data_IF_430127861808
#
_entry.id   IF_430127861808
#
_cell.length_a   1.000
_cell.length_b   1.000
_cell.length_c   1.000
_cell.angle_alpha   90.00
_cell.angle_beta   90.00
_cell.angle_gamma   90.00
#
_symmetry.space_group_name_H-M   'P 1'
#
loop_
_entity.id
_entity.type
_entity.pdbx_description
1 polymer ?
#
# COMPACT_ATOMS: atom_id res chain seq x y z
N UNK A 1 44.19 19.91 -22.68
CA UNK A 1 44.53 18.83 -21.55
C UNK A 1 45.08 18.03 -21.81
N UNK A 2 45.50 17.44 -23.20
CA UNK A 2 45.87 15.66 -23.99
C UNK A 2 47.33 16.04 -23.18
N UNK A 3 48.05 17.29 -22.81
CA UNK A 3 49.82 16.93 -22.91
C UNK A 3 50.31 16.70 -21.73
N UNK A 4 49.15 15.67 -20.61
CA UNK A 4 49.47 15.12 -19.64
C UNK A 4 49.86 13.77 -19.73
N UNK A 5 49.14 13.20 -20.59
CA UNK A 5 49.58 11.67 -21.12
C UNK A 5 50.80 11.25 -21.98
N UNK A 6 51.00 12.44 -22.44
CA UNK A 6 52.45 12.70 -23.36
C UNK A 6 53.29 12.79 -22.82
N UNK A 7 53.83 12.82 -21.77
CA UNK A 7 55.31 13.18 -20.78
C UNK A 7 55.37 11.84 -20.37
N UNK A 8 57.41 12.23 -20.69
CA UNK A 8 58.45 10.99 -20.30
C UNK A 8 58.62 11.01 -19.03
N UNK A 9 58.51 10.00 -18.25
CA UNK A 9 58.82 9.56 -16.95
C UNK A 9 60.26 8.92 -16.89
N UNK A 10 61.10 9.26 -16.06
CA UNK A 10 62.67 8.94 -15.65
C UNK A 10 62.46 7.30 -14.94
N UNK A 11 61.44 6.80 -14.57
CA UNK A 11 61.64 5.24 -13.98
C UNK A 11 60.58 4.71 -15.09
N UNK A 12 61.05 3.37 -15.26
CA UNK A 12 60.48 2.90 -16.82
C UNK A 12 59.31 2.34 -16.26
N UNK A 13 58.62 1.87 -15.39
CA UNK A 13 57.52 1.20 -14.84
C UNK A 13 56.55 2.43 -14.21
N UNK A 14 56.57 3.40 -14.40
CA UNK A 14 56.16 4.79 -14.26
C UNK A 14 55.76 4.86 -15.67
N UNK A 15 56.43 5.36 -16.76
CA UNK A 15 56.31 5.28 -18.10
C UNK A 15 54.83 4.30 -18.56
N UNK A 16 55.80 3.07 -18.19
CA UNK A 16 54.45 1.75 -18.88
C UNK A 16 53.11 2.14 -18.07
N UNK A 17 52.71 2.54 -16.97
CA UNK A 17 51.68 2.43 -16.55
C UNK A 17 51.27 4.21 -17.07
N UNK A 18 51.20 4.60 -17.08
CA UNK A 18 51.17 6.20 -18.31
C UNK A 18 50.86 5.43 -19.55
N UNK A 19 51.42 4.79 -20.23
CA UNK A 19 50.88 4.52 -21.17
C UNK A 19 49.55 3.56 -21.26
N UNK A 20 49.88 2.53 -20.65
CA UNK A 20 48.39 1.82 -19.98
C UNK A 20 47.23 2.63 -20.02
N UNK A 21 47.29 4.24 -19.26
CA UNK A 21 46.52 5.15 -18.88
C UNK A 21 46.06 5.41 -20.28
N UNK A 22 46.86 5.89 -20.43
CA UNK A 22 46.97 6.60 -22.14
C UNK A 22 45.76 5.84 -23.37
N UNK A 23 46.49 4.80 -23.98
CA UNK A 23 45.87 3.37 -24.09
C UNK A 23 43.98 3.53 -23.76
N UNK A 24 43.96 3.12 -22.14
CA UNK A 24 42.61 2.87 -21.86
C UNK A 24 41.70 4.30 -21.98
N UNK A 25 42.52 5.38 -22.06
CA UNK A 25 42.02 6.80 -21.84
C UNK A 25 41.41 6.84 -23.24
N UNK A 26 42.04 6.67 -24.57
CA UNK A 26 41.75 6.61 -25.96
C UNK A 26 40.56 5.71 -26.41
N UNK A 27 40.94 4.48 -25.72
CA UNK A 27 39.53 3.60 -25.84
C UNK A 27 37.93 3.79 -24.55
N UNK A 28 38.30 4.14 -23.65
CA UNK A 28 37.42 4.88 -23.37
C UNK A 28 36.32 6.24 -24.02
N UNK A 29 37.57 7.06 -24.52
CA UNK A 29 36.86 7.91 -25.48
C UNK A 29 36.39 7.58 -26.40
N UNK A 30 36.73 6.52 -27.70
CA UNK A 30 36.25 6.37 -28.61
C UNK A 30 34.78 5.65 -28.14
N UNK A 31 34.99 4.93 -26.78
CA UNK A 31 33.56 4.16 -26.61
C UNK A 31 32.40 5.39 -26.21
N UNK A 32 33.09 6.22 -25.56
CA UNK A 32 31.94 7.76 -25.12
C UNK A 32 31.62 8.22 -26.59
N UNK A 33 32.83 8.17 -27.20
CA UNK A 33 32.07 9.51 -28.51
C UNK A 33 31.18 7.95 -29.70
N UNK A 34 30.85 7.26 -29.37
CA UNK A 34 30.20 6.14 -30.02
C UNK A 34 28.89 6.03 -29.43
N UNK A 35 28.61 5.76 -27.99
CA UNK A 35 27.50 6.07 -27.16
C UNK A 35 27.31 7.66 -27.28
N UNK A 36 27.45 8.38 -27.65
CA UNK A 36 27.03 10.02 -27.65
C UNK A 36 26.67 9.75 -28.97
N UNK A 37 27.24 9.69 -30.31
CA UNK A 37 26.35 9.72 -31.78
C UNK A 37 25.32 8.98 -31.38
N UNK A 38 25.23 7.34 -31.05
CA UNK A 38 24.16 6.78 -31.06
C UNK A 38 22.65 7.39 -30.32
N UNK A 39 23.14 8.12 -29.27
CA UNK A 39 22.51 8.63 -28.08
C UNK A 39 21.43 9.72 -29.34
N UNK A 40 22.21 10.46 -29.95
CA UNK A 40 21.89 11.60 -30.71
C UNK A 40 20.73 11.24 -32.09
N UNK A 41 21.71 10.29 -32.75
CA UNK A 41 20.79 9.69 -33.68
C UNK A 41 19.33 9.35 -33.62
N UNK A 42 19.34 8.28 -32.26
CA UNK A 42 17.65 7.58 -31.30
C UNK A 42 16.85 9.24 -30.87
N UNK A 43 18.01 10.50 -30.72
CA UNK A 43 17.08 11.36 -30.29
C UNK A 43 16.57 12.26 -31.43
N UNK A 44 17.13 12.64 -32.19
CA UNK A 44 16.94 13.51 -33.44
C UNK A 44 15.98 12.31 -34.48
N UNK A 45 16.21 10.94 -34.80
CA UNK A 45 15.33 10.34 -35.23
C UNK A 45 13.95 10.65 -35.16
N UNK A 46 12.60 10.55 -35.51
CA UNK A 46 11.74 10.64 -35.48
C UNK A 46 10.76 9.48 -34.67
N UNK A 47 9.61 9.23 -33.91
CA UNK A 47 9.35 8.31 -33.78
C UNK A 47 8.40 7.73 -34.35
N UNK A 48 8.10 6.04 -34.24
CA UNK A 48 7.29 5.41 -35.08
C UNK A 48 5.57 5.83 -34.44
N UNK A 49 4.89 6.88 -35.24
CA UNK A 49 3.67 7.13 -34.48
C UNK A 49 2.26 6.24 -35.11
N UNK A 50 1.42 5.55 -34.58
CA UNK A 50 0.27 5.01 -35.60
C UNK A 50 -0.41 5.77 -36.46
N UNK A 51 -0.39 4.85 -37.71
CA UNK A 51 -0.80 5.87 -38.58
C UNK A 51 -2.33 6.83 -38.87
N UNK A 52 -2.13 7.87 -39.05
CA UNK A 52 -3.00 8.95 -39.04
C UNK A 52 -3.04 9.82 -37.70
N UNK A 53 -1.70 9.80 -36.69
CA UNK A 53 -1.27 10.37 -35.86
C UNK A 53 -0.15 11.22 -36.15
N UNK A 54 -0.16 12.12 -36.09
CA UNK A 54 0.85 13.42 -36.58
C UNK A 54 1.56 13.91 -35.34
N UNK A 55 1.41 14.22 -34.27
CA UNK A 55 2.33 13.72 -32.81
C UNK A 55 1.31 13.61 -31.40
N UNK A 56 1.90 13.38 -30.75
CA UNK A 56 1.79 12.47 -29.24
C UNK A 56 2.74 13.37 -28.28
N UNK A 57 1.86 13.95 -27.34
CA UNK A 57 2.18 14.38 -26.33
C UNK A 57 1.84 13.63 -24.95
N UNK A 58 2.75 13.14 -24.21
CA UNK A 58 3.03 12.79 -23.07
C UNK A 58 2.73 13.72 -22.10
N UNK A 59 2.27 13.53 -20.76
CA UNK A 59 2.11 14.89 -19.88
C UNK A 59 2.54 13.52 -18.84
N UNK A 60 3.04 13.72 -17.63
CA UNK A 60 3.67 12.82 -16.71
C UNK A 60 3.05 13.53 -15.23
N UNK A 61 1.79 13.16 -14.41
CA UNK A 61 1.52 13.96 -13.20
C UNK A 61 1.72 12.77 -11.62
N UNK A 62 2.95 13.39 -11.19
CA UNK A 62 3.27 13.00 -9.91
C UNK A 62 2.15 13.41 -8.60
N UNK A 63 1.46 12.39 -8.00
CA UNK A 63 0.70 12.68 -7.40
C UNK A 63 1.20 11.99 -6.20
N UNK A 64 1.41 12.44 -4.93
CA UNK A 64 1.35 12.07 -3.35
C UNK A 64 0.31 11.81 -2.48
N UNK A 65 -0.21 10.80 -2.67
CA UNK A 65 -1.52 10.11 -2.07
C UNK A 65 -1.27 9.92 -0.76
N UNK A 66 -1.90 10.68 0.36
CA UNK A 66 -1.72 10.07 1.97
C UNK A 66 -2.56 9.20 2.59
N UNK A 67 -2.89 8.66 3.76
CA UNK A 67 -3.40 7.75 4.25
C UNK A 67 -5.08 8.39 4.89
N UNK A 68 -6.12 7.68 4.68
CA UNK A 68 -7.32 8.29 4.82
C UNK A 68 -8.42 7.01 5.09
N UNK A 69 -9.28 7.17 5.87
CA UNK A 69 -10.82 6.48 6.21
C UNK A 69 -10.57 5.37 4.98
N UNK A 70 -11.08 3.95 5.08
CA UNK A 70 -11.36 3.76 3.62
C UNK A 70 -10.31 2.57 2.54
N UNK A 71 -8.88 3.40 3.26
CA UNK A 71 -7.69 2.38 2.46
C UNK A 71 -7.54 1.35 3.37
N UNK A 72 -6.90 0.48 2.65
CA UNK A 72 -6.77 -1.01 3.20
C UNK A 72 -5.32 -1.37 3.58
N UNK A 73 -5.24 -1.57 4.99
CA UNK A 73 -4.06 -1.73 5.06
C UNK A 73 -4.15 -3.54 5.57
N UNK A 74 -3.17 -4.17 5.54
CA UNK A 74 -2.17 -5.50 6.09
C UNK A 74 -0.90 -5.14 6.73
N UNK A 75 -1.42 -6.48 7.74
CA UNK A 75 0.03 -7.31 8.21
C UNK A 75 0.59 -8.55 7.56
N UNK A 76 1.89 -9.18 8.26
CA UNK A 76 2.61 -9.99 7.16
C UNK A 76 1.86 -11.20 7.17
N UNK A 77 0.90 -11.19 8.28
CA UNK A 77 0.41 -12.82 9.28
C UNK A 77 -1.45 -12.80 8.01
N UNK A 78 -1.55 -12.41 7.34
CA UNK A 78 -2.49 -12.36 6.56
C UNK A 78 -3.90 -11.79 7.31
N UNK A 79 -3.57 -11.04 8.18
CA UNK A 79 -4.48 -10.10 8.78
C UNK A 79 -4.44 -8.57 8.37
N UNK A 80 -6.05 -8.56 7.09
CA UNK A 80 -6.14 -7.04 6.66
C UNK A 80 -7.52 -6.63 6.86
N UNK A 81 -7.10 -5.44 6.74
CA UNK A 81 -8.13 -4.69 7.56
C UNK A 81 -8.73 -3.17 6.10
N UNK A 82 -9.64 -2.48 7.05
CA UNK A 82 -9.76 -0.95 6.24
C UNK A 82 -9.76 -0.12 7.39
N UNK A 83 -9.24 1.22 7.33
CA UNK A 83 -9.17 2.33 8.36
C UNK A 83 -10.83 2.90 8.32
N UNK A 84 -10.93 2.45 9.41
CA UNK A 84 -12.02 2.87 10.05
C UNK A 84 -12.39 4.46 10.47
N UNK A 85 -11.41 5.16 11.10
CA UNK A 85 -10.94 6.28 11.33
C UNK A 85 -9.72 6.44 11.92
N UNK A 86 -9.16 8.29 11.76
CA UNK A 86 -8.22 8.46 12.09
C UNK A 86 -8.18 9.86 13.49
N UNK A 87 -7.87 9.26 14.35
CA UNK A 87 -8.35 9.94 16.22
C UNK A 87 -7.08 10.75 16.00
N UNK A 88 -7.33 11.68 16.74
CA UNK A 88 -6.35 12.76 17.45
C UNK A 88 -5.25 11.93 18.56
N UNK A 89 -4.15 12.24 18.64
CA UNK A 89 -3.06 11.76 19.79
C UNK A 89 -3.11 11.19 20.89
N UNK A 90 -3.98 12.54 22.06
CA UNK A 90 -4.60 12.84 22.69
C UNK A 90 -5.52 11.63 23.51
N UNK A 91 -6.30 11.43 22.02
CA UNK A 91 -7.30 10.17 22.09
C UNK A 91 -7.14 8.76 22.44
N UNK A 92 -5.71 8.27 21.68
CA UNK A 92 -5.18 7.16 21.90
C UNK A 92 -5.18 6.37 23.19
N UNK A 93 -4.97 5.58 23.03
CA UNK A 93 -4.51 4.82 24.95
C UNK A 93 -2.88 4.73 24.89
N UNK A 94 -2.48 4.87 25.94
CA UNK A 94 -1.20 5.11 26.20
C UNK A 94 -0.62 4.90 27.36
N UNK A 95 0.27 4.29 27.75
CA UNK A 95 1.21 4.20 28.54
C UNK A 95 2.01 4.43 29.78
N UNK A 96 2.25 3.92 30.43
CA UNK A 96 2.82 4.55 32.57
C UNK A 96 3.80 5.79 31.58
N UNK A 97 4.08 5.81 30.69
CA UNK A 97 5.63 6.83 30.19
C UNK A 97 4.81 7.75 29.30
N UNK A 98 3.39 7.89 28.91
CA UNK A 98 2.71 8.90 28.10
C UNK A 98 3.14 8.39 26.65
N UNK A 99 3.38 7.22 26.28
CA UNK A 99 3.50 6.70 24.92
C UNK A 99 2.18 6.62 24.30
N UNK A 100 1.50 7.17 23.29
CA UNK A 100 0.33 6.65 22.63
C UNK A 100 0.59 5.43 22.27
N UNK A 101 -0.45 5.29 21.44
CA UNK A 101 -0.37 3.57 20.83
C UNK A 101 -1.01 4.05 19.35
N UNK A 102 -0.12 3.84 18.36
CA UNK A 102 -0.19 4.22 17.00
C UNK A 102 -1.30 3.28 16.42
N UNK A 103 -1.68 2.27 16.39
CA UNK A 103 -2.97 1.33 15.58
C UNK A 103 -3.75 0.65 17.06
N UNK A 104 -4.37 0.87 16.71
CA UNK A 104 -5.40 -0.19 17.84
C UNK A 104 -6.26 -1.30 16.78
N UNK A 105 -5.49 -2.68 17.51
CA UNK A 105 -6.23 -3.79 16.26
C UNK A 105 -7.11 -4.85 17.07
N UNK A 106 -8.06 -5.42 16.44
CA UNK A 106 -9.31 -5.98 17.09
C UNK A 106 -8.46 -7.93 17.69
N UNK A 107 -8.49 -7.72 18.51
CA UNK A 107 -7.97 -9.57 18.97
C UNK A 107 -9.04 -10.67 19.09
N UNK A 108 -10.41 -10.16 18.47
CA UNK A 108 -11.19 -11.54 18.13
C UNK A 108 -10.98 -12.45 17.04
N UNK A 109 -9.87 -11.81 16.29
CA UNK A 109 -9.31 -12.15 14.73
C UNK A 109 -8.61 -13.27 14.77
N UNK A 110 -7.17 -13.42 16.34
CA UNK A 110 -6.72 -14.38 16.23
C UNK A 110 -6.67 -15.42 16.54
N UNK A 111 -7.86 -16.17 17.84
CA UNK A 111 -8.43 -17.46 17.74
C UNK A 111 -9.30 -17.79 16.63
N UNK A 112 -10.21 -17.01 15.93
CA UNK A 112 -10.49 -17.39 14.75
C UNK A 112 -9.88 -18.17 13.59
N UNK A 113 -9.05 -17.09 13.23
CA UNK A 113 -8.15 -16.98 12.32
C UNK A 113 -6.52 -18.09 12.50
N UNK A 114 -6.66 -18.06 14.10
CA UNK A 114 -5.19 -19.23 14.15
C UNK A 114 -4.00 -18.57 13.61
N UNK A 115 -3.71 -17.40 13.44
CA UNK A 115 -2.57 -16.58 13.25
C UNK A 115 -1.79 -16.27 14.86
N UNK A 116 -1.76 -16.93 15.44
CA UNK A 116 -1.05 -16.66 16.75
C UNK A 116 0.58 -15.84 16.02
N UNK A 117 1.17 -16.23 15.29
CA UNK A 117 2.50 -15.38 14.54
C UNK A 117 2.60 -13.68 14.78
N UNK A 118 1.71 -13.24 14.70
CA UNK A 118 1.22 -11.68 14.50
C UNK A 118 1.31 -11.64 16.32
N UNK A 119 1.35 -12.59 17.06
CA UNK A 119 1.45 -12.15 18.27
C UNK A 119 2.38 -12.12 18.85
N UNK A 120 3.41 -13.33 18.68
CA UNK A 120 4.57 -13.48 18.58
C UNK A 120 5.25 -12.73 17.93
N UNK A 121 5.46 -11.93 16.69
CA UNK A 121 6.00 -10.65 15.79
C UNK A 121 5.60 -9.44 16.82
N UNK A 122 4.70 -9.27 17.30
CA UNK A 122 4.28 -7.83 18.43
C UNK A 122 5.29 -8.22 19.73
N UNK A 123 5.37 -9.46 20.33
CA UNK A 123 6.32 -9.71 21.48
C UNK A 123 7.74 -9.34 21.18
N UNK A 124 8.21 -9.91 19.94
CA UNK A 124 9.77 -9.72 19.26
C UNK A 124 9.89 -8.15 19.09
N UNK A 125 9.18 -7.51 18.44
CA UNK A 125 8.91 -6.07 18.01
C UNK A 125 9.05 -5.03 19.00
N UNK A 126 8.37 -5.75 20.00
CA UNK A 126 8.22 -4.87 21.80
C UNK A 126 9.88 -4.91 22.92
N UNK A 127 10.28 -6.36 22.18
CA UNK A 127 11.25 -6.51 22.86
C UNK A 127 12.43 -5.73 22.07
N UNK A 128 12.61 -5.69 20.74
CA UNK A 128 13.60 -5.15 19.63
C UNK A 128 13.39 -3.46 19.86
N UNK A 129 12.59 -2.95 20.51
CA UNK A 129 12.35 -1.48 20.30
C UNK A 129 12.90 -1.14 22.09
N UNK A 130 12.06 -2.04 23.01
CA UNK A 130 13.34 -2.05 24.52
C UNK A 130 14.30 -1.67 24.42
N UNK A 131 14.82 -2.96 23.45
CA UNK A 131 16.56 -2.45 22.78
C UNK A 131 17.23 -1.35 22.61
N UNK A 132 16.32 -1.11 21.84
CA UNK A 132 16.64 0.00 21.16
C UNK A 132 16.96 1.04 21.76
N UNK A 133 15.44 1.13 22.89
CA UNK A 133 15.16 2.64 23.62
C UNK A 133 16.51 2.47 24.49
N UNK A 134 17.21 1.47 25.22
CA UNK A 134 17.70 1.12 26.26
C UNK A 134 19.16 1.68 25.33
N UNK A 135 19.43 1.34 24.70
CA UNK A 135 21.05 1.68 23.56
C UNK A 135 20.77 3.68 23.33
N UNK A 136 19.71 4.27 23.38
CA UNK A 136 19.15 5.47 23.29
C UNK A 136 19.38 6.05 24.67
N UNK A 137 19.35 5.64 25.58
CA UNK A 137 19.36 6.10 26.66
C UNK A 137 20.96 5.93 27.31
N UNK A 138 21.57 4.92 26.71
CA UNK A 138 22.95 4.82 27.09
C UNK A 138 23.79 5.70 26.42
N UNK A 139 23.53 6.14 25.27
CA UNK A 139 24.11 6.96 24.04
C UNK A 139 23.86 8.52 24.73
N UNK A 140 22.77 8.70 25.10
CA UNK A 140 22.21 9.78 26.24
C UNK A 140 22.98 10.28 27.12
N UNK A 141 23.44 9.24 27.64
CA UNK A 141 24.20 9.67 29.32
C UNK A 141 25.80 9.68 28.72
N UNK A 142 26.20 9.26 27.70
CA UNK A 142 27.46 9.24 27.08
C UNK A 142 28.15 8.29 28.01
N UNK A 143 27.61 7.06 27.78
CA UNK A 143 28.24 5.72 28.99
C UNK A 143 29.51 6.02 27.75
N UNK A 144 30.39 4.90 28.81
CA UNK A 144 31.58 4.39 28.02
C UNK A 144 31.68 3.62 27.32
N UNK A 145 32.38 3.92 26.75
CA UNK A 145 32.53 2.71 25.09
C UNK A 145 32.61 1.52 25.30
N UNK A 146 32.81 1.36 26.84
CA UNK A 146 33.20 -0.60 27.70
C UNK A 146 31.79 -1.21 27.67
N UNK A 147 31.18 -0.24 28.35
CA UNK A 147 29.55 -0.72 28.65
C UNK A 147 28.74 -0.72 27.62
N UNK A 148 28.38 -0.03 26.64
CA UNK A 148 28.06 -0.57 25.22
C UNK A 148 28.11 -1.33 24.59
N UNK A 149 29.77 -1.76 24.59
CA UNK A 149 30.22 -3.02 24.43
C UNK A 149 29.68 -4.20 24.62
N UNK A 150 30.06 -4.53 26.29
CA UNK A 150 29.42 -5.45 26.72
C UNK A 150 27.87 -5.62 26.53
N UNK A 151 27.08 -4.40 26.59
CA UNK A 151 26.04 -4.64 26.16
C UNK A 151 25.58 -5.21 24.81
N UNK A 152 26.12 -4.40 23.87
CA UNK A 152 25.78 -5.39 22.79
C UNK A 152 26.16 -6.35 22.56
N UNK A 153 27.21 -7.09 23.12
CA UNK A 153 27.89 -7.94 23.35
C UNK A 153 26.48 -9.23 23.57
N UNK A 154 25.90 -8.92 24.89
CA UNK A 154 24.95 -9.48 25.42
C UNK A 154 23.90 -9.75 25.20
N UNK A 155 23.67 -8.73 23.86
CA UNK A 155 22.18 -8.82 23.20
C UNK A 155 22.77 -9.57 22.25
N UNK A 156 23.67 -9.37 21.33
CA UNK A 156 24.16 -10.63 20.31
C UNK A 156 24.37 -11.67 20.23
N UNK A 157 24.93 -11.78 21.52
CA UNK A 157 24.75 -13.53 22.24
C UNK A 157 24.13 -14.37 22.55
N UNK A 158 22.30 -13.40 22.56
CA UNK A 158 21.34 -14.22 23.15
C UNK A 158 20.87 -15.01 22.23
N UNK A 159 20.49 -16.11 22.60
CA UNK A 159 19.92 -17.21 22.06
C UNK A 159 21.00 -18.18 20.97
N UNK A 160 20.39 -19.36 20.57
CA UNK A 160 20.94 -19.92 19.34
C UNK A 160 20.64 -19.25 17.71
N UNK A 161 21.70 -18.48 17.72
CA UNK A 161 22.10 -17.83 16.63
C UNK A 161 22.97 -18.64 15.85
N UNK A 162 22.73 -18.62 14.27
CA UNK A 162 23.49 -19.35 13.28
C UNK A 162 24.69 -17.81 13.12
N UNK A 163 24.38 -17.18 13.13
CA UNK A 163 25.48 -15.69 13.33
C UNK A 163 26.32 -15.42 14.67
N UNK A 164 27.81 -15.91 14.95
CA UNK A 164 28.15 -15.59 15.59
C UNK A 164 28.59 -13.98 15.33
N UNK A 165 28.45 -12.95 16.09
CA UNK A 165 29.13 -11.54 16.20
C UNK A 165 29.92 -11.17 17.37
N UNK A 166 31.10 -10.93 17.06
CA UNK A 166 32.48 -10.80 18.21
C UNK A 166 32.09 -9.33 18.04
N UNK A 167 31.54 -7.89 18.85
CA UNK A 167 31.67 -6.87 18.96
C UNK A 167 33.16 -6.58 19.18
N UNK A 168 34.10 -7.54 20.06
CA UNK A 168 35.55 -6.87 20.31
C UNK A 168 36.21 -6.78 19.29
N UNK A 169 35.85 -7.50 18.06
CA UNK A 169 36.48 -6.79 16.82
C UNK A 169 36.45 -5.51 15.64
N UNK A 170 35.09 -4.69 16.84
CA UNK A 170 35.25 -3.12 16.10
C UNK A 170 36.06 -2.47 16.89
N UNK A 171 36.11 -1.61 15.93
CA UNK A 171 36.78 -0.36 16.76
C UNK A 171 35.51 0.64 17.38
N UNK A 172 36.04 1.16 18.29
CA UNK A 172 35.11 2.03 19.30
C UNK A 172 33.97 3.32 18.14
N UNK A 173 34.90 4.05 17.44
CA UNK A 173 33.65 4.68 16.27
C UNK A 173 32.75 3.70 15.49
N UNK A 174 33.11 2.79 15.11
CA UNK A 174 32.29 1.17 14.81
C UNK A 174 30.96 1.05 15.56
N UNK A 175 31.63 0.51 16.76
CA UNK A 175 30.45 0.54 17.94
C UNK A 175 29.93 1.65 18.61
N UNK A 176 30.11 3.05 18.62
CA UNK A 176 29.15 4.09 18.58
C UNK A 176 28.01 4.41 17.21
N UNK A 177 28.78 4.15 16.08
CA UNK A 177 28.01 3.79 15.00
C UNK A 177 26.96 2.95 14.70
N UNK A 178 27.27 1.80 15.53
CA UNK A 178 26.49 0.64 15.60
C UNK A 178 25.19 0.90 16.19
N UNK A 179 25.58 1.59 17.89
CA UNK A 179 24.46 2.04 18.69
C UNK A 179 23.78 3.28 18.20
N UNK A 180 24.37 3.75 17.12
CA UNK A 180 23.60 4.92 16.56
C UNK A 180 22.73 4.53 15.49
N UNK A 181 22.86 3.46 14.78
CA UNK A 181 21.98 3.18 13.80
C UNK A 181 20.76 2.01 14.89
N UNK A 182 21.10 1.32 15.74
CA UNK A 182 20.12 0.29 16.34
C UNK A 182 19.41 1.46 17.61
N UNK A 183 19.60 2.55 17.79
CA UNK A 183 18.61 3.47 18.29
C UNK A 183 16.82 3.44 18.42
N UNK A 184 17.10 2.91 16.89
CA UNK A 184 15.50 2.96 16.96
C UNK A 184 14.72 1.73 17.28
N UNK A 185 15.55 0.48 17.23
CA UNK A 185 15.32 -0.83 17.41
C UNK A 185 16.16 -1.52 17.33
N UNK A 186 16.80 -2.62 17.49
CA UNK A 186 17.43 -4.16 17.15
C UNK A 186 16.69 -4.70 15.84
N UNK A 187 17.37 -4.80 14.81
CA UNK A 187 16.46 -5.49 13.71
C UNK A 187 16.80 -6.87 14.07
N UNK A 188 15.82 -8.18 14.47
CA UNK A 188 15.78 -9.65 14.48
C UNK A 188 15.55 -10.22 13.19
N UNK A 189 16.03 -10.96 13.24
CA UNK A 189 16.16 -12.26 12.06
C UNK A 189 15.67 -13.05 12.36
N UNK A 190 14.40 -13.78 11.92
CA UNK A 190 13.74 -15.16 12.13
C UNK A 190 13.53 -16.13 10.93
N UNK A 191 14.00 -16.62 11.21
CA UNK A 191 13.87 -17.78 9.59
C UNK A 191 12.87 -18.54 9.58
N UNK A 192 11.92 -19.07 8.39
CA UNK A 192 10.96 -19.32 8.45
C UNK A 192 10.36 -20.69 9.11
N UNK A 193 11.43 -21.55 9.31
CA UNK A 193 10.73 -22.89 10.10
C UNK A 193 11.87 -23.26 11.38
N UNK A 194 12.78 -22.47 11.35
CA UNK A 194 13.67 -22.76 12.77
C UNK A 194 14.26 -20.93 13.37
N UNK A 195 12.63 -20.64 13.64
CA UNK A 195 12.42 -19.18 14.15
C UNK A 195 13.18 -19.71 16.29
N UNK A 196 12.75 -18.10 15.82
CA UNK A 196 12.92 -17.63 17.71
C UNK A 196 11.99 -18.18 18.49
N UNK A 197 13.03 -19.03 19.28
CA UNK A 197 11.45 -19.86 20.58
C UNK A 197 11.41 -18.65 21.30
N UNK A 198 9.90 -19.33 22.27
CA UNK A 198 9.61 -18.31 23.34
C UNK A 198 10.38 -17.86 24.33
N UNK A 199 10.89 -18.59 24.67
CA UNK A 199 12.13 -18.25 26.12
C UNK A 199 12.83 -17.48 25.89
N UNK A 200 13.66 -17.22 24.45
CA UNK A 200 14.45 -16.30 23.52
C UNK A 200 14.01 -14.72 23.66
N UNK A 201 12.78 -15.06 23.15
CA UNK A 201 11.89 -13.86 23.20
C UNK A 201 11.13 -12.96 24.91
N UNK A 202 11.42 -13.81 25.43
CA UNK A 202 11.14 -13.35 27.37
C UNK A 202 12.44 -12.56 27.63
N UNK A 203 13.68 -13.75 27.68
CA UNK A 203 15.24 -13.23 27.71
C UNK A 203 14.74 -11.50 26.64
N UNK A 204 15.15 -11.59 25.29
CA UNK A 204 14.92 -10.08 25.34
C UNK A 204 14.50 -9.13 26.26
N UNK A 205 12.90 -9.47 26.02
CA UNK A 205 12.01 -8.57 26.84
C UNK A 205 12.98 -8.04 27.76
N UNK A 206 13.16 -8.77 29.19
CA UNK A 206 13.89 -8.51 30.54
C UNK A 206 15.27 -7.96 29.68
N UNK A 207 16.10 -8.11 28.97
CA UNK A 207 17.08 -7.32 28.88
C UNK A 207 16.86 -5.93 28.20
N UNK A 208 15.35 -5.64 28.01
CA UNK A 208 14.81 -4.70 27.68
C UNK A 208 14.20 -3.74 28.70
N UNK A 209 14.39 -4.48 29.62
CA UNK A 209 13.45 -4.15 30.89
C UNK A 209 12.26 -3.94 31.07
N UNK A 210 11.55 -4.41 30.38
CA UNK A 210 9.89 -5.03 29.92
C UNK A 210 9.45 -5.93 30.25
N UNK A 211 8.04 -6.33 30.67
CA UNK A 211 7.89 -7.45 31.12
C UNK A 211 7.78 -8.74 30.48
N UNK A 212 8.32 -10.21 31.09
CA UNK A 212 7.95 -11.15 30.43
C UNK A 212 6.99 -11.59 29.46
N UNK A 213 5.27 -11.36 30.20
CA UNK A 213 4.24 -11.43 29.47
C UNK A 213 4.18 -10.65 28.16
N UNK A 214 4.97 -9.64 27.90
CA UNK A 214 5.02 -8.76 26.86
C UNK A 214 3.49 -8.03 26.60
N UNK A 215 2.47 -8.06 27.91
CA UNK A 215 1.26 -6.91 28.27
C UNK A 215 1.69 -6.03 29.12
N UNK A 216 1.58 -4.53 28.69
CA UNK A 216 1.47 -3.39 29.70
C UNK A 216 0.26 -3.10 30.10
N UNK A 217 0.20 -2.61 31.25
CA UNK A 217 -0.74 -1.35 31.61
C UNK A 217 -0.69 -0.26 30.54
N UNK A 218 -2.22 -0.05 30.06
CA UNK A 218 -2.30 1.33 29.12
C UNK A 218 -3.46 1.99 30.36
N UNK A 219 -3.68 2.90 30.01
CA UNK A 219 -4.51 4.24 30.08
C UNK A 219 -5.70 4.38 28.84
N UNK A 220 -7.13 4.83 29.27
CA UNK A 220 -7.84 5.69 28.30
C UNK A 220 -7.34 7.35 28.33
N UNK A 221 -6.97 7.44 26.63
CA UNK A 221 -7.06 8.52 26.44
C UNK A 221 -7.87 9.70 26.98
N UNK A 222 -9.38 9.51 26.67
CA UNK A 222 -10.33 10.61 27.19
C UNK A 222 -10.34 10.61 28.52
N UNK A 223 -10.38 9.37 28.97
CA UNK A 223 -10.88 9.90 30.67
C UNK A 223 -9.66 9.90 31.71
N UNK A 224 -8.50 8.83 31.02
CA UNK A 224 -7.49 9.27 31.85
C UNK A 224 -7.36 7.52 32.93
N UNK A 225 -8.57 6.91 32.56
CA UNK A 225 -8.43 5.68 33.70
C UNK A 225 -7.57 4.70 33.26
N UNK A 226 -6.96 3.70 33.66
CA UNK A 226 -6.23 2.55 33.54
C UNK A 226 -7.22 1.53 33.13
N UNK A 227 -7.07 0.41 32.24
CA UNK A 227 -7.89 -0.36 31.27
C UNK A 227 -7.99 -1.88 32.31
N UNK A 228 -8.88 -2.03 32.86
CA UNK A 228 -9.01 -3.34 33.93
C UNK A 228 -7.91 -4.23 33.79
N UNK A 229 -7.49 -4.59 32.61
CA UNK A 229 -6.56 -5.73 31.84
C UNK A 229 -5.31 -5.32 30.99
N UNK A 230 -4.19 -5.70 31.66
CA UNK A 230 -3.30 -5.39 30.94
C UNK A 230 -3.21 -5.75 29.29
N UNK A 231 -2.80 -4.77 28.58
CA UNK A 231 -3.12 -5.04 27.12
C UNK A 231 -2.14 -5.45 25.91
N UNK A 232 -1.67 -6.34 25.24
CA UNK A 232 -0.59 -6.80 24.37
C UNK A 232 -0.32 -5.20 23.45
N UNK A 233 0.83 -4.55 23.89
CA UNK A 233 1.48 -3.80 23.24
C UNK A 233 2.72 -4.09 22.34
N UNK A 234 3.03 -3.63 21.21
CA UNK A 234 4.49 -4.28 20.22
C UNK A 234 4.54 -3.49 19.17
N UNK A 235 5.74 -3.64 18.53
CA UNK A 235 5.68 -3.04 17.20
C UNK A 235 5.18 -4.72 16.33
N UNK A 236 4.43 -4.31 15.62
CA UNK A 236 3.90 -4.97 14.02
C UNK A 236 4.05 -4.42 12.44
N UNK A 237 4.47 -5.18 11.87
CA UNK A 237 5.06 -4.70 10.40
C UNK A 237 3.25 -4.29 9.54
N UNK A 238 3.20 -3.28 9.58
CA UNK A 238 2.14 -3.08 8.78
C UNK A 238 2.61 -2.28 7.30
N UNK A 239 1.97 -3.12 6.56
CA UNK A 239 2.11 -2.65 4.96
C UNK A 239 0.53 -1.99 4.61
N UNK A 240 0.59 -0.74 3.90
CA UNK A 240 -0.37 -0.11 3.20
C UNK A 240 -0.61 -1.19 1.76
N UNK A 241 -2.00 -1.27 1.45
CA UNK A 241 -2.29 -2.19 0.11
C UNK A 241 -2.52 -1.31 -1.01
N UNK A 242 -2.19 -1.61 -2.24
CA UNK A 242 -2.59 -0.83 -3.71
C UNK A 242 -4.18 -0.81 -3.88
N UNK A 243 -5.18 -1.19 -2.70
CA UNK A 243 -6.43 -1.02 -3.12
C UNK A 243 -7.03 0.36 -1.73
N UNK A 244 -6.63 1.67 -2.75
CA UNK A 244 -6.87 2.90 -2.09
C UNK A 244 -8.63 3.24 -2.36
N UNK A 245 -9.21 3.94 -1.26
CA UNK A 245 -10.38 4.28 -1.40
C UNK A 245 -10.72 5.40 -2.33
N UNK A 246 -9.51 6.40 -2.85
CA UNK A 246 -10.06 6.74 -4.17
C UNK A 246 -10.25 6.57 -5.53
N UNK A 247 -9.50 5.09 -5.83
CA UNK A 247 -9.98 4.89 -7.13
C UNK A 247 -10.81 3.68 -7.18
N UNK A 248 -11.70 3.38 -5.73
CA UNK A 248 -12.99 2.44 -5.62
C UNK A 248 -14.15 3.83 -5.50
N UNK A 249 -14.23 4.59 -4.96
CA UNK A 249 -15.52 5.35 -5.03
C UNK A 249 -15.56 5.66 -6.17
N UNK A 250 -17.22 5.94 -6.62
CA UNK A 250 -17.66 6.29 -8.12
C UNK A 250 -18.82 6.74 -7.88
N UNK A 251 -19.68 7.56 -8.41
CA UNK A 251 -20.94 8.06 -8.33
C UNK A 251 -21.43 8.67 -9.41
N UNK A 252 -22.53 8.54 -10.19
CA UNK A 252 -23.21 8.58 -11.09
C UNK A 252 -24.90 9.53 -11.08
N UNK A 253 -24.57 10.36 -11.71
CA UNK A 253 -26.35 10.47 -11.94
C UNK A 253 -26.78 10.43 -13.11
N UNK A 254 -26.35 11.30 -14.33
CA UNK A 254 -26.30 10.83 -15.84
C UNK A 254 -25.03 10.55 -16.41
N UNK A 255 -25.08 10.12 -17.70
CA UNK A 255 -23.98 9.93 -18.44
C UNK A 255 -24.05 9.18 -19.50
N UNK A 256 -22.81 8.54 -20.27
CA UNK A 256 -23.02 7.95 -21.68
C UNK A 256 -23.73 6.92 -21.64
N UNK A 257 -24.35 6.26 -22.62
CA UNK A 257 -25.30 5.26 -22.44
C UNK A 257 -24.28 4.30 -24.05
N UNK A 258 -24.62 3.14 -23.72
CA UNK A 258 -24.56 2.19 -25.05
C UNK A 258 -25.09 2.90 -26.66
N UNK A 259 -24.96 2.92 -27.50
CA UNK A 259 -25.27 2.77 -28.80
C UNK A 259 -26.62 1.46 -28.84
N UNK A 260 -26.39 0.45 -29.00
CA UNK A 260 -27.15 -0.43 -29.31
C UNK A 260 -28.06 -0.92 -28.21
N UNK A 261 -28.33 -0.74 -26.99
CA UNK A 261 -28.84 -1.37 -26.20
C UNK A 261 -29.76 -0.14 -25.47
N UNK A 262 -29.00 1.46 -25.50
CA UNK A 262 -29.23 2.18 -25.11
C UNK A 262 -29.02 2.70 -23.52
N UNK A 263 -28.64 1.40 -22.60
CA UNK A 263 -28.16 1.23 -21.29
C UNK A 263 -26.84 2.03 -20.96
N UNK A 264 -26.80 2.63 -19.29
CA UNK A 264 -25.85 3.45 -19.42
C UNK A 264 -24.36 2.29 -19.56
N UNK A 265 -23.43 2.64 -20.02
CA UNK A 265 -21.84 2.44 -20.04
C UNK A 265 -21.73 1.68 -18.50
N UNK A 266 -20.71 0.54 -18.81
CA UNK A 266 -20.29 -0.45 -17.48
C UNK A 266 -18.66 0.62 -16.80
N UNK A 267 -18.39 0.24 -15.86
CA UNK A 267 -16.99 1.17 -15.14
C UNK A 267 -16.77 2.21 -15.19
N UNK A 268 -15.52 2.62 -13.95
CA UNK A 268 -15.32 4.11 -13.60
C UNK A 268 -14.93 4.79 -14.52
N UNK A 269 -13.96 3.98 -15.69
CA UNK A 269 -13.44 4.77 -16.76
C UNK A 269 -14.03 5.65 -17.59
N UNK A 270 -15.62 5.54 -17.76
CA UNK A 270 -16.72 5.75 -18.54
C UNK A 270 -17.66 6.95 -17.85
N UNK A 271 -17.42 6.84 -16.42
CA UNK A 271 -18.68 6.96 -15.91
C UNK A 271 -19.75 6.37 -15.83
N UNK A 272 -19.31 4.84 -15.98
CA UNK A 272 -20.44 3.96 -15.93
C UNK A 272 -21.15 3.63 -14.93
N UNK A 273 -22.73 2.85 -15.05
CA UNK A 273 -23.22 2.65 -13.59
C UNK A 273 -23.33 1.19 -13.27
N UNK A 274 -23.95 1.18 -11.92
CA UNK A 274 -23.71 -0.08 -11.21
C UNK A 274 -24.80 -1.18 -12.16
N UNK A 275 -24.04 -1.76 -11.78
CA UNK A 275 -24.97 -2.94 -12.92
C UNK A 275 -26.20 -3.53 -11.42
N UNK A 276 -27.31 -3.45 -11.58
CA UNK A 276 -28.49 -3.82 -11.05
C UNK A 276 -28.95 -5.24 -11.49
N UNK A 277 -28.24 -6.64 -10.78
CA UNK A 277 -28.56 -7.35 -11.12
C UNK A 277 -29.94 -8.64 -11.52
N UNK A 278 -29.34 -9.74 -11.59
CA UNK A 278 -31.39 -10.75 -11.60
C UNK A 278 -31.42 -10.90 -10.20
N UNK A 279 -30.12 -11.01 -8.89
CA UNK A 279 -30.28 -11.59 -7.70
C UNK A 279 -31.18 -10.20 -7.14
N UNK A 280 -30.50 -8.94 -7.33
CA UNK A 280 -31.11 -7.84 -6.97
C UNK A 280 -32.86 -7.83 -7.06
N UNK A 281 -32.86 -7.68 -8.61
CA UNK A 281 -34.11 -7.84 -9.02
C UNK A 281 -35.31 -8.96 -8.49
N UNK A 282 -34.81 -10.27 -7.93
CA UNK A 282 -35.80 -11.02 -7.15
C UNK A 282 -35.71 -10.98 -5.66
N UNK A 283 -34.45 -9.83 -4.90
CA UNK A 283 -34.67 -9.15 -3.82
C UNK A 283 -35.99 -8.07 -3.96
N UNK A 284 -36.15 -7.57 -4.67
CA UNK A 284 -37.27 -6.37 -4.59
C UNK A 284 -38.69 -6.75 -5.18
N UNK A 285 -38.60 -8.01 -5.80
CA UNK A 285 -39.69 -9.13 -6.41
C UNK A 285 -40.55 -9.33 -5.09
N UNK A 286 -39.47 -10.07 -3.71
CA UNK A 286 -39.39 -10.61 -2.56
C UNK A 286 -40.24 -9.61 -2.08
N UNK A 287 -39.76 -8.16 -1.96
CA UNK A 287 -40.50 -7.22 -1.09
C UNK A 287 -42.01 -6.50 -1.91
N UNK A 288 -42.59 -7.05 -3.10
CA UNK A 288 -43.04 -6.44 -3.46
C UNK A 288 -43.33 -5.09 -3.94
N UNK A 289 -42.07 -4.50 -4.26
CA UNK A 289 -41.80 -3.20 -4.36
C UNK A 289 -42.35 -2.59 -5.94
N UNK A 290 -43.14 -3.18 -6.99
CA UNK A 290 -43.01 -2.96 -7.77
C UNK A 290 -42.48 -1.65 -8.51
N UNK A 291 -43.33 -0.49 -7.94
CA UNK A 291 -42.76 0.77 -8.72
C UNK A 291 -41.71 1.06 -8.10
N UNK A 292 -40.69 0.51 -7.37
CA UNK A 292 -39.29 0.95 -7.39
C UNK A 292 -38.30 -0.49 -8.65
N UNK A 293 -39.15 -1.27 -8.88
CA UNK A 293 -38.46 -2.15 -9.49
C UNK A 293 -39.17 -1.58 -11.13
N UNK A 294 -40.10 -1.09 -11.15
CA UNK A 294 -40.51 -0.61 -12.56
C UNK A 294 -39.65 0.50 -12.52
N UNK A 295 -39.18 1.49 -11.95
CA UNK A 295 -38.22 2.63 -12.59
C UNK A 295 -36.89 2.61 -12.37
N UNK A 296 -36.34 1.13 -11.68
CA UNK A 296 -34.93 0.76 -11.70
C UNK A 296 -34.63 0.29 -13.60
N UNK A 297 -35.68 -0.78 -13.81
CA UNK A 297 -35.64 -1.59 -14.95
C UNK A 297 -35.89 -0.49 -16.76
N UNK A 298 -36.81 0.51 -16.00
CA UNK A 298 -37.21 1.74 -17.79
C UNK A 298 -36.42 2.77 -17.49
N UNK A 299 -37.29 3.72 -16.61
CA UNK A 299 -36.89 5.15 -16.98
C UNK A 299 -35.70 5.59 -16.45
N UNK A 300 -34.72 4.52 -15.36
CA UNK A 300 -33.33 4.39 -14.80
C UNK A 300 -32.71 4.40 -15.96
N UNK A 301 -32.66 3.50 -16.70
CA UNK A 301 -32.23 2.45 -17.64
C UNK A 301 -32.35 3.21 -19.20
N UNK A 302 -33.10 2.29 -20.23
CA UNK A 302 -33.16 2.21 -21.40
C UNK A 302 -34.22 2.76 -22.22
N UNK A 303 -35.25 3.42 -20.82
CA UNK A 303 -36.25 4.03 -21.45
C UNK A 303 -35.44 5.26 -22.17
N UNK A 304 -35.27 5.95 -23.21
CA UNK A 304 -34.98 7.05 -24.11
C UNK A 304 -35.46 7.95 -23.48
N UNK A 305 -36.77 7.58 -23.76
CA UNK A 305 -38.08 8.94 -23.53
C UNK A 305 -38.31 9.08 -22.14
N UNK A 306 -38.59 8.18 -21.31
CA UNK A 306 -38.94 8.03 -19.98
C UNK A 306 -37.72 8.73 -19.44
N UNK A 307 -36.76 8.51 -19.15
CA UNK A 307 -35.41 9.12 -18.97
C UNK A 307 -35.19 10.66 -18.80
N UNK A 308 -35.53 11.01 -19.80
CA UNK A 308 -35.53 12.51 -20.64
C UNK A 308 -36.40 13.14 -20.08
N UNK A 309 -37.47 12.80 -19.60
CA UNK A 309 -39.12 13.45 -19.41
C UNK A 309 -38.65 13.26 -17.33
N UNK A 310 -38.21 12.07 -16.64
CA UNK A 310 -38.19 11.78 -15.80
C UNK A 310 -37.20 13.05 -14.79
N UNK A 311 -35.84 13.06 -15.77
CA UNK A 311 -35.03 14.21 -15.36
C UNK A 311 -35.40 15.85 -15.22
N UNK A 312 -36.55 16.06 -16.42
CA UNK A 312 -37.34 17.40 -16.63
C UNK A 312 -38.53 17.25 -15.49
N UNK A 313 -38.96 16.32 -15.17
CA UNK A 313 -39.90 16.58 -14.08
C UNK A 313 -39.47 16.63 -12.86
N UNK A 314 -38.20 16.11 -12.14
CA UNK A 314 -37.66 16.37 -11.04
C UNK A 314 -36.91 17.55 -10.82
N UNK A 315 -36.63 18.35 -12.18
CA UNK A 315 -36.36 19.30 -12.20
C UNK A 315 -37.19 20.52 -11.97
N UNK A 316 -38.00 20.33 -12.50
CA UNK A 316 -39.30 21.01 -12.88
C UNK A 316 -40.87 20.30 -11.29
N UNK A 317 -39.73 20.09 -10.31
CA UNK A 317 -40.62 19.06 -9.29
C UNK A 317 -42.11 19.00 -9.46
N UNK A 318 -42.11 18.22 -10.77
CA UNK A 318 -43.10 17.13 -10.93
C UNK A 318 -43.09 15.88 -10.83
N UNK A 319 -43.80 15.13 -9.88
CA UNK A 319 -43.34 13.61 -9.25
C UNK A 319 -44.10 12.36 -9.93
N UNK A 320 -44.63 12.54 -11.41
CA UNK A 320 -45.11 12.05 -12.27
C UNK A 320 -44.19 10.86 -13.20
N UNK A 321 -44.56 9.70 -13.06
CA UNK A 321 -43.63 9.04 -13.60
C UNK A 321 -44.70 8.41 -15.26
N UNK A 322 -44.15 8.68 -16.13
CA UNK A 322 -43.99 7.73 -17.42
C UNK A 322 -43.01 6.55 -18.03
N UNK A 323 -43.36 5.36 -17.59
CA UNK A 323 -42.60 4.25 -18.52
C UNK A 323 -43.46 3.92 -19.54
N UNK A 324 -42.12 3.79 -20.80
CA UNK A 324 -42.50 3.34 -22.05
C UNK A 324 -41.68 1.65 -21.85
N UNK A 325 -41.65 1.08 -22.83
CA UNK A 325 -41.22 0.17 -23.32
C UNK A 325 -40.06 0.38 -23.58
N UNK A 326 -38.69 -0.54 -22.61
CA UNK A 326 -37.41 -0.87 -22.73
C UNK A 326 -36.59 -0.96 -24.00
N UNK A 327 -35.88 -0.20 -24.54
CA UNK A 327 -35.37 -0.49 -25.45
C UNK A 327 -34.68 -1.73 -25.79
N UNK A 328 -34.23 -2.43 -25.23
CA UNK A 328 -33.18 -3.93 -24.95
C UNK A 328 -34.58 -4.92 -25.31
N UNK A 329 -35.53 -4.62 -24.68
CA UNK A 329 -36.75 -5.18 -25.21
C UNK A 329 -37.15 -5.05 -26.94
N UNK A 330 -37.20 -4.14 -27.27
CA UNK A 330 -36.98 -3.22 -28.71
C UNK A 330 -36.07 -4.05 -29.32
N UNK A 331 -34.83 -4.16 -29.35
CA UNK A 331 -33.82 -5.01 -29.93
C UNK A 331 -33.96 -6.18 -29.96
N UNK A 332 -34.25 -7.03 -29.14
CA UNK A 332 -34.84 -8.18 -28.60
C UNK A 332 -36.03 -8.84 -29.66
N UNK A 333 -36.70 -8.34 -30.06
CA UNK A 333 -37.75 -8.43 -31.09
C UNK A 333 -37.25 -8.38 -32.13
N UNK A 334 -36.31 -7.06 -32.68
CA UNK A 334 -35.64 -7.19 -34.28
C UNK A 334 -34.39 -8.34 -34.48
N UNK A 335 -34.13 -8.71 -33.19
CA UNK A 335 -33.19 -10.16 -33.26
C UNK A 335 -34.03 -11.13 -33.79
N UNK A 336 -34.73 -11.36 -32.71
CA UNK A 336 -36.07 -12.62 -33.16
C UNK A 336 -36.89 -12.44 -34.55
N UNK A 337 -37.21 -11.47 -35.16
CA UNK A 337 -37.71 -10.93 -36.25
C UNK A 337 -36.68 -11.33 -37.64
N UNK A 338 -35.44 -10.93 -37.09
CA UNK A 338 -33.95 -11.56 -37.85
C UNK A 338 -34.11 -12.43 -38.58
N UNK A 339 -34.71 -13.72 -37.97
CA UNK A 339 -34.36 -15.17 -37.86
C UNK A 339 -35.74 -15.52 -38.56
N UNK A 340 -36.66 -15.07 -39.00
CA UNK A 340 -37.68 -15.49 -39.64
C UNK A 340 -38.77 -15.60 -39.38
N UNK A 341 -39.09 -15.43 -37.61
CA UNK A 341 -40.11 -15.51 -36.91
C UNK A 341 -40.96 -14.39 -36.93
N UNK A 342 -42.25 -14.17 -36.95
CA UNK A 342 -43.01 -13.29 -36.85
C UNK A 342 -43.41 -13.65 -35.35
N UNK A 343 -42.84 -12.06 -35.08
CA UNK A 343 -43.56 -11.67 -33.06
C UNK A 343 -43.92 -10.15 -33.32
N UNK A 344 -45.06 -10.08 -32.94
CA UNK A 344 -45.88 -8.85 -32.72
C UNK A 344 -46.58 -8.27 -31.28
N UNK A 345 -46.38 -7.20 -31.30
CA UNK A 345 -47.48 -7.09 -29.66
C UNK A 345 -48.74 -6.79 -30.55
N UNK A 346 -49.23 -7.61 -30.04
CA UNK A 346 -50.91 -6.88 -30.13
C UNK A 346 -51.64 -6.14 -29.59
N UNK A 347 -52.45 -5.17 -30.06
CA UNK A 347 -52.98 -4.30 -29.08
C UNK A 347 -54.26 -4.50 -28.28
N UNK A 348 -53.70 -4.09 -27.24
CA UNK A 348 -54.84 -4.18 -26.46
C UNK A 348 -55.92 -2.64 -26.19
#
# INVERSE_FOLDING_TARGET
>A
QSKWLTQNLKKEAAQKSLEQIAEQYEELRTDFDNKFENKRRKITQGDDLAPGVLKIVKVYLAVRRRIQPGDKLAGRHGNKGVISTIVPVEDMPYDEHGNPVDIVLNPLGVPSRMNIGQILETHLGLAARGIGTKIENMLKQQVKVAEMREFLQKVYALGDSRQEVDINDFSDDEVLRLAGNLKKGLPTATPVFDGAVESEIKELLKLGDLPESGQITLYDGRTGDRFERDVTVGYMYMLKLNHLVDDKMHARSTGSYSLVTQQPLGGKAQFGGQRFGEMEVWALEAYGAAYTLQEMLTVKSDDVNGRTKMYKNIVDNDLRMEAGMPESFNVLLKEIRSLGINIELDQN
#
